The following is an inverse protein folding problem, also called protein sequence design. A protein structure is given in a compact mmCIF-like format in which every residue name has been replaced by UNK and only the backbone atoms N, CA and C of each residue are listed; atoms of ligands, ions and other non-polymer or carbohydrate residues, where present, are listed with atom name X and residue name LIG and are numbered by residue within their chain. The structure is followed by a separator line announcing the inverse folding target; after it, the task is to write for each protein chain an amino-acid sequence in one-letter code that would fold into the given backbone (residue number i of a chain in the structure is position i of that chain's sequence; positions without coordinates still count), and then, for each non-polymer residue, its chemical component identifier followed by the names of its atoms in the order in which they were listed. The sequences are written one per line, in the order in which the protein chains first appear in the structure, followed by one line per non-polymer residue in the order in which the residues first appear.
data_IF_215158668246
#
_entry.id   IF_215158668246
#
_cell.length_a   1.000
_cell.length_b   1.000
_cell.length_c   1.000
_cell.angle_alpha   90.00
_cell.angle_beta   90.00
_cell.angle_gamma   90.00
#
_symmetry.space_group_name_H-M   'P 1'
#
loop_
_entity.id
_entity.type
_entity.pdbx_description
1 polymer ?
#
# COMPACT_ATOMS: atom_id res chain seq x y z
N UNK A 1 -8.22 4.06 -13.13
CA UNK A 1 -8.89 4.30 -12.25
C UNK A 1 -9.20 2.74 -11.92
N UNK A 2 -8.85 2.35 -10.42
CA UNK A 2 -8.78 1.02 -9.67
C UNK A 2 -10.04 0.10 -9.76
N UNK A 3 -11.28 1.48 -9.21
CA UNK A 3 -12.64 0.32 -9.24
C UNK A 3 -13.04 0.72 -10.62
N UNK A 4 -12.58 1.04 -11.75
CA UNK A 4 -13.40 1.37 -13.28
C UNK A 4 -12.07 0.72 -14.14
N UNK A 5 -11.73 -0.33 -14.21
CA UNK A 5 -10.02 -0.66 -14.48
C UNK A 5 -10.66 -0.65 -16.34
N UNK A 6 -11.72 -1.13 -16.69
CA UNK A 6 -12.35 -0.75 -17.72
C UNK A 6 -12.72 0.58 -18.68
N UNK A 7 -12.24 1.46 -17.88
CA UNK A 7 -12.50 3.11 -18.02
C UNK A 7 -14.15 3.50 -18.38
N UNK A 8 -14.94 2.29 -18.09
CA UNK A 8 -16.36 2.52 -18.60
C UNK A 8 -17.32 3.50 -18.11
N UNK A 9 -16.68 4.40 -17.35
CA UNK A 9 -17.35 5.22 -16.23
C UNK A 9 -18.34 4.98 -15.64
N UNK A 10 -18.59 3.32 -15.17
CA UNK A 10 -19.40 2.63 -14.08
C UNK A 10 -19.02 1.71 -13.35
N UNK A 11 -19.39 1.27 -12.41
CA UNK A 11 -19.36 0.34 -11.81
C UNK A 11 -20.07 -0.85 -11.46
N UNK A 12 -19.60 -1.70 -11.63
CA UNK A 12 -20.78 -3.22 -11.33
C UNK A 12 -21.40 -2.76 -9.87
N UNK A 13 -22.30 -3.67 -9.78
CA UNK A 13 -22.82 -3.61 -8.19
C UNK A 13 -21.99 -4.29 -7.48
N UNK A 14 -21.36 -5.43 -7.61
CA UNK A 14 -20.08 -6.14 -6.91
C UNK A 14 -19.20 -5.23 -6.81
N UNK A 15 -18.51 -4.79 -7.32
CA UNK A 15 -17.13 -3.88 -7.50
C UNK A 15 -17.62 -2.59 -6.74
N UNK A 16 -18.81 -1.99 -6.56
CA UNK A 16 -19.88 -0.75 -6.17
C UNK A 16 -19.87 -1.23 -4.49
N UNK A 17 -20.01 -2.70 -4.33
CA UNK A 17 -20.17 -3.17 -3.13
C UNK A 17 -19.30 -3.22 -2.49
N UNK A 18 -18.06 -3.51 -3.11
CA UNK A 18 -16.56 -4.01 -2.43
C UNK A 18 -16.29 -2.64 -2.29
N UNK A 19 -16.11 -1.39 -3.12
CA UNK A 19 -15.44 -0.09 -2.48
C UNK A 19 -16.19 0.41 -1.59
N UNK A 20 -17.53 0.63 -1.24
CA UNK A 20 -17.97 1.07 0.03
C UNK A 20 -17.67 0.30 1.01
N UNK A 21 -17.70 -1.31 0.80
CA UNK A 21 -17.20 -1.34 2.13
C UNK A 21 -15.72 -1.18 2.52
N UNK A 22 -14.52 -0.93 1.57
CA UNK A 22 -13.47 -0.44 1.31
C UNK A 22 -13.37 1.50 2.05
N UNK A 23 -14.56 1.89 1.24
CA UNK A 23 -14.77 3.01 1.82
C UNK A 23 -15.08 2.95 3.64
N UNK A 24 -16.04 2.99 3.43
CA UNK A 24 -16.62 2.62 5.20
C UNK A 24 -16.03 1.98 6.04
N UNK A 25 -15.68 0.67 5.71
CA UNK A 25 -14.46 -0.46 6.63
C UNK A 25 -15.55 -1.09 7.07
N UNK A 26 -16.57 -1.04 6.62
CA UNK A 26 -17.21 -2.12 7.23
C UNK A 26 -18.75 -2.25 6.01
N UNK A 27 -19.47 -3.31 5.63
CA UNK A 27 -20.57 -3.62 4.68
C UNK A 27 -21.99 -2.59 4.98
N UNK A 28 -22.18 -1.81 4.65
CA UNK A 28 -23.78 -1.08 4.83
C UNK A 28 -24.68 -1.45 4.32
N UNK A 29 -25.72 -1.55 4.85
CA UNK A 29 -26.67 -2.14 4.96
C UNK A 29 -27.26 -1.71 3.36
N UNK A 30 -28.99 -2.72 2.90
CA UNK A 30 -29.32 -2.58 1.29
C UNK A 30 -29.92 -1.38 1.50
N UNK A 31 -30.34 -0.81 2.40
CA UNK A 31 -31.38 0.22 2.72
C UNK A 31 -30.45 1.49 2.66
N UNK A 32 -29.22 1.72 3.31
CA UNK A 32 -27.89 2.60 3.58
C UNK A 32 -27.48 2.40 1.47
N UNK A 33 -26.97 1.44 1.53
CA UNK A 33 -26.26 1.31 0.12
C UNK A 33 -27.49 2.00 -1.22
N UNK A 34 -28.38 1.92 -1.05
CA UNK A 34 -29.54 2.78 -1.88
C UNK A 34 -29.96 3.92 -1.19
N UNK A 35 -29.49 4.42 -0.16
CA UNK A 35 -29.62 5.85 -0.17
C UNK A 35 -28.48 6.55 -0.70
N UNK A 36 -26.97 6.01 -0.83
CA UNK A 36 -25.70 6.45 -0.77
C UNK A 36 -25.71 6.28 -3.03
N UNK A 37 -26.57 5.12 -2.66
CA UNK A 37 -26.66 4.94 -4.86
C UNK A 37 -27.82 6.32 -5.01
N UNK A 38 -28.55 6.62 -4.63
CA UNK A 38 -29.13 7.92 -4.87
C UNK A 38 -28.65 9.07 -4.77
N UNK A 39 -28.05 9.17 -3.74
CA UNK A 39 -27.48 10.79 -3.26
C UNK A 39 -25.82 10.89 -3.96
N UNK A 40 -25.35 9.89 -4.57
CA UNK A 40 -23.70 9.47 -5.28
C UNK A 40 -24.48 9.33 -6.58
N UNK A 41 -25.57 8.40 -6.94
CA UNK A 41 -25.88 8.63 -8.44
C UNK A 41 -25.68 9.97 -9.77
N UNK A 42 -26.00 11.03 -9.11
CA UNK A 42 -25.96 12.11 -9.47
C UNK A 42 -24.21 12.33 -9.85
N UNK A 43 -23.00 11.98 -9.40
CA UNK A 43 -21.68 12.11 -10.00
C UNK A 43 -20.70 11.04 -9.51
N UNK A 44 -20.66 10.12 -10.82
CA UNK A 44 -19.45 9.14 -10.77
C UNK A 44 -18.35 9.23 -10.44
N UNK A 45 -17.55 10.40 -10.83
CA UNK A 45 -16.35 11.13 -10.97
C UNK A 45 -16.23 11.82 -9.48
N UNK A 46 -16.95 12.19 -8.84
CA UNK A 46 -17.20 12.75 -7.15
C UNK A 46 -16.55 11.20 -6.17
N UNK A 47 -17.85 10.09 -6.46
CA UNK A 47 -17.33 9.20 -5.90
C UNK A 47 -15.45 8.21 -6.00
N UNK A 48 -15.84 8.43 -7.73
CA UNK A 48 -14.30 8.37 -7.79
C UNK A 48 -13.12 8.78 -7.44
N UNK A 49 -13.33 10.35 -7.15
CA UNK A 49 -12.42 10.76 -6.82
C UNK A 49 -12.09 10.67 -4.97
N UNK A 50 -13.11 10.69 -4.48
CA UNK A 50 -13.65 9.84 -2.83
C UNK A 50 -12.79 9.07 -2.45
N UNK A 51 -12.94 7.47 -3.65
CA UNK A 51 -12.52 6.55 -3.43
C UNK A 51 -10.88 6.09 -3.64
N UNK A 52 -10.54 7.17 -4.27
CA UNK A 52 -8.52 7.79 -4.39
C UNK A 52 -8.37 8.41 -3.73
N UNK A 53 -8.88 9.64 -3.11
CA UNK A 53 -8.25 10.24 -1.93
C UNK A 53 -8.45 9.57 -0.97
N UNK A 54 -9.36 8.87 -0.44
CA UNK A 54 -9.20 7.58 0.73
C UNK A 54 -8.19 6.21 0.63
N UNK A 55 -8.10 5.89 -0.88
CA UNK A 55 -7.38 4.56 -1.05
C UNK A 55 -5.65 5.51 -0.64
N UNK A 56 -5.46 6.46 -1.35
CA UNK A 56 -4.28 7.31 -0.86
C UNK A 56 -4.35 7.88 0.46
N UNK A 57 -5.22 8.51 1.27
CA UNK A 57 -4.80 8.27 2.83
C UNK A 57 -4.25 6.78 3.38
N UNK A 58 -5.20 5.73 2.97
CA UNK A 58 -5.39 4.56 4.00
C UNK A 58 -3.44 3.60 3.13
N UNK A 59 -3.31 4.15 1.71
CA UNK A 59 -1.93 3.77 1.57
C UNK A 59 -1.27 4.29 2.38
N UNK A 60 -1.00 5.91 2.60
CA UNK A 60 -0.27 6.70 3.55
C UNK A 60 -0.54 6.53 5.06
N UNK A 61 -1.61 5.69 5.00
CA UNK A 61 -1.66 5.43 7.17
C UNK A 61 -1.30 3.87 7.14
N UNK A 62 -0.87 3.47 6.34
CA UNK A 62 -0.97 1.30 6.50
C UNK A 62 0.38 1.33 7.23
N UNK A 63 0.77 0.34 8.18
CA UNK A 63 1.98 0.09 8.52
C UNK A 63 3.32 0.71 7.49
N UNK A 64 3.13 -0.65 6.50
CA UNK A 64 4.41 -0.39 5.58
C UNK A 64 5.07 0.71 5.12
N UNK A 65 4.08 1.72 5.03
CA UNK A 65 3.95 3.50 4.69
C UNK A 65 4.91 4.16 6.08
N UNK A 66 4.41 3.89 7.15
CA UNK A 66 5.02 4.40 8.34
C UNK A 66 6.59 3.84 8.80
N UNK A 67 6.53 2.57 8.51
CA UNK A 67 7.96 1.97 7.94
C UNK A 67 8.65 2.73 7.20
N UNK A 68 7.89 2.78 5.97
CA UNK A 68 9.05 3.32 4.97
C UNK A 68 9.78 5.06 5.20
N UNK A 69 8.44 5.67 5.93
CA UNK A 69 8.96 6.99 6.36
C UNK A 69 9.90 6.95 7.53
N UNK A 70 9.65 6.22 8.59
CA UNK A 70 10.57 5.78 9.74
C UNK A 70 11.97 5.84 9.33
N UNK A 71 12.24 5.11 7.92
CA UNK A 71 14.11 4.59 7.32
C UNK A 71 13.81 6.25 5.93
N UNK A 72 13.12 7.24 5.47
CA UNK A 72 12.79 8.02 5.01
C UNK A 72 13.16 9.62 6.05
N UNK A 73 13.97 9.39 6.62
CA UNK A 73 14.05 10.24 7.69
C UNK A 73 14.48 11.85 7.01
N UNK A 74 14.64 12.10 5.71
CA UNK A 74 14.88 13.15 4.84
C UNK A 74 13.62 13.55 3.96
N UNK A 75 12.63 12.54 4.34
CA UNK A 75 11.39 13.09 3.25
C UNK A 75 11.71 12.64 1.76
N UNK A 76 12.57 12.19 1.16
CA UNK A 76 13.22 11.58 -0.26
C UNK A 76 12.23 11.37 -0.97
N UNK A 77 11.80 10.50 -0.90
CA UNK A 77 10.75 9.24 -1.33
C UNK A 77 11.09 8.59 -1.68
N UNK A 78 12.00 7.92 -1.35
CA UNK A 78 13.14 7.00 -1.87
C UNK A 78 14.03 6.85 -1.14
N UNK A 79 14.84 5.70 -0.75
CA UNK A 79 16.15 5.14 0.79
C UNK A 79 17.04 4.51 -0.07
N UNK A 80 18.53 5.67 -0.14
CA UNK A 80 19.73 5.35 -0.51
C UNK A 80 19.89 3.92 0.32
N UNK A 81 21.11 3.30 -0.33
CA UNK A 81 21.87 2.29 0.43
C UNK A 81 22.13 2.82 1.75
N UNK A 82 22.67 3.83 1.86
CA UNK A 82 23.33 4.73 3.08
C UNK A 82 22.25 4.95 3.89
N UNK A 83 20.61 5.42 3.65
CA UNK A 83 19.79 5.53 4.50
C UNK A 83 19.42 4.20 4.94
N UNK A 84 19.52 3.28 4.11
CA UNK A 84 18.48 2.16 4.62
C UNK A 84 19.81 1.19 5.57
N UNK A 85 21.35 1.41 5.15
CA UNK A 85 22.08 0.99 6.21
C UNK A 85 22.21 1.63 7.21
N UNK A 86 21.69 2.64 7.67
CA UNK A 86 21.59 4.13 8.81
C UNK A 86 21.05 3.25 9.88
N UNK A 87 19.80 3.05 9.06
CA UNK A 87 18.37 2.83 10.16
C UNK A 87 18.81 1.08 9.94
N UNK A 88 18.72 0.33 9.53
CA UNK A 88 18.89 -1.02 9.61
C UNK A 88 19.73 -1.13 11.03
N UNK A 89 21.42 -0.53 11.04
CA UNK A 89 22.04 -0.22 12.37
C UNK A 89 21.47 0.00 13.64
N UNK A 90 20.31 0.81 13.34
CA UNK A 90 19.77 1.62 14.75
C UNK A 90 19.01 0.95 15.08
N UNK A 91 18.05 0.30 14.37
CA UNK A 91 17.16 -0.88 14.79
C UNK A 91 16.93 -2.13 15.10
N UNK A 92 18.48 -2.91 14.61
CA UNK A 92 18.88 -4.34 15.02
C UNK A 92 19.72 -3.89 15.26
N UNK A 93 20.69 -5.09 15.81
CA UNK A 93 22.00 -5.53 16.75
C UNK A 93 22.54 -6.21 15.80
N UNK A 94 22.99 -4.82 14.63
CA UNK A 94 24.51 -5.45 13.81
C UNK A 94 24.34 -6.80 13.24
N UNK A 95 23.47 -6.58 11.75
CA UNK A 95 23.99 -7.23 10.36
C UNK A 95 25.22 -7.59 10.13
N UNK A 96 25.53 -8.54 9.61
CA UNK A 96 27.22 -8.98 9.26
C UNK A 96 27.52 -7.93 8.18
N UNK A 97 27.79 -7.20 7.90
CA UNK A 97 28.47 -6.38 6.93
C UNK A 97 28.53 -6.58 5.35
N UNK A 98 28.09 -7.96 5.68
CA UNK A 98 28.38 -8.79 3.55
C UNK A 98 26.50 -8.98 3.66
N UNK A 99 25.62 -8.93 4.31
CA UNK A 99 24.43 -9.32 4.66
C UNK A 99 23.41 -8.28 3.68
N UNK A 100 24.09 -6.63 4.59
CA UNK A 100 23.47 -5.72 4.00
C UNK A 100 23.65 -5.34 2.75
N UNK A 101 24.08 -5.58 1.74
CA UNK A 101 24.51 -5.34 0.18
C UNK A 101 23.37 -6.12 -0.39
N UNK A 102 23.20 -7.48 -0.25
CA UNK A 102 22.69 -8.75 -0.51
C UNK A 102 21.12 -8.11 -0.23
N UNK A 103 20.72 -7.51 1.28
CA UNK A 103 18.86 -7.32 1.56
C UNK A 103 18.67 -6.04 0.63
N UNK A 104 19.50 -5.05 0.39
CA UNK A 104 19.40 -4.01 -0.47
C UNK A 104 19.05 -4.66 -1.67
N UNK A 105 19.72 -5.33 -2.61
CA UNK A 105 19.09 -5.85 -3.98
C UNK A 105 18.47 -6.24 -4.04
N UNK A 106 17.88 -7.16 -3.01
CA UNK A 106 17.09 -7.76 -2.88
C UNK A 106 15.55 -6.88 -2.86
N UNK A 107 15.53 -5.87 -2.71
CA UNK A 107 14.56 -4.95 -2.41
C UNK A 107 14.54 -3.76 -3.30
N UNK A 108 15.61 -3.72 -3.75
CA UNK A 108 15.62 -2.71 -5.07
C UNK A 108 15.02 -3.39 -6.55
N UNK A 109 14.34 -3.45 -6.86
CA UNK A 109 13.43 -5.12 -7.98
C UNK A 109 13.96 -4.04 -8.97
N UNK A 110 13.77 -2.67 -9.49
CA UNK A 110 13.97 -2.27 -10.86
C UNK A 110 15.68 -2.13 -11.11
N UNK A 111 16.50 -2.15 -9.77
CA UNK A 111 17.83 -1.97 -10.26
C UNK A 111 18.26 -0.26 -10.19
N UNK A 112 17.55 0.37 -9.81
CA UNK A 112 18.25 1.85 -10.23
C UNK A 112 19.39 2.66 -8.73
N UNK A 113 18.98 1.44 -7.82
CA UNK A 113 20.40 2.17 -6.72
C UNK A 113 19.65 2.42 -5.85
N UNK A 114 18.04 3.03 -6.01
CA UNK A 114 17.13 3.59 -4.89
C UNK A 114 15.84 2.53 -4.21
N UNK A 115 15.44 2.27 -3.52
CA UNK A 115 14.09 1.64 -2.84
C UNK A 115 13.32 2.88 -2.76
N UNK A 116 12.26 2.46 -3.81
CA UNK A 116 10.80 3.38 -3.60
C UNK A 116 9.91 3.36 -2.58
N UNK A 117 9.37 3.48 -2.70
CA UNK A 117 7.84 2.94 -1.56
C UNK A 117 7.45 1.81 -2.09
N UNK A 118 7.35 1.46 -3.46
CA UNK A 118 6.76 0.87 -4.34
C UNK A 118 7.25 -0.50 -3.82
N UNK A 119 8.73 -0.59 -4.02
CA UNK A 119 9.73 -1.63 -4.12
C UNK A 119 10.02 -2.26 -2.85
N UNK A 120 9.55 -1.06 -1.58
CA UNK A 120 9.00 -1.29 -0.17
C UNK A 120 8.44 -2.12 0.24
N UNK A 121 6.92 -1.57 -0.33
CA UNK A 121 5.90 -2.53 -0.81
C UNK A 121 5.50 -3.69 -1.06
N UNK A 122 5.93 -3.91 -2.06
CA UNK A 122 6.47 -5.64 -2.81
C UNK A 122 7.28 -6.26 -2.15
N UNK A 123 8.45 -6.13 -1.59
CA UNK A 123 9.24 -6.80 -0.57
C UNK A 123 8.33 -7.37 0.92
N UNK A 124 7.81 -6.41 1.51
CA UNK A 124 7.06 -6.50 2.56
C UNK A 124 5.48 -7.14 2.12
N UNK A 125 5.18 -7.06 1.13
CA UNK A 125 3.90 -8.28 0.74
C UNK A 125 4.62 -9.23 0.29
N UNK A 126 5.57 -9.81 -0.16
CA UNK A 126 6.50 -11.24 -0.48
C UNK A 126 7.13 -11.67 1.17
N UNK A 127 7.28 -10.81 1.84
CA UNK A 127 7.69 -11.23 3.40
C UNK A 127 6.29 -11.97 4.39
N UNK A 128 5.21 -11.45 3.85
CA UNK A 128 4.16 -11.97 4.61
C UNK A 128 3.62 -13.51 4.01
N UNK A 129 3.81 -13.47 3.04
CA UNK A 129 3.23 -14.70 2.32
C UNK A 129 4.22 -15.78 2.86
N UNK A 130 5.83 -15.69 2.62
CA UNK A 130 6.27 -17.14 3.10
C UNK A 130 6.82 -16.61 4.55
N UNK A 131 6.04 -16.21 5.26
CA UNK A 131 6.06 -15.83 6.63
C UNK A 131 4.77 -17.20 6.70
N UNK A 132 3.62 -17.77 6.54
CA UNK A 132 3.00 -18.35 6.92
C UNK A 132 3.28 -19.89 6.14
N UNK A 133 4.28 -20.26 6.00
CA UNK A 133 4.61 -21.93 5.56
C UNK A 133 6.03 -22.24 6.71
N UNK A 134 6.41 -21.25 7.53
CA UNK A 134 7.30 -22.08 8.53
C UNK A 134 6.88 -22.44 9.60
N UNK A 135 5.68 -22.52 9.96
CA UNK A 135 4.42 -22.59 11.11
C UNK A 135 4.56 -24.18 11.34
N UNK A 136 4.50 -25.03 10.31
CA UNK A 136 4.22 -26.29 10.22
C UNK A 136 5.54 -27.12 9.87
N UNK A 137 6.74 -27.11 9.95
CA UNK A 137 7.82 -28.29 9.79
C UNK A 137 8.61 -27.85 10.77
#
# INVERSE_FOLDING_TARGET
NMCDEDNKGYLSREKFEVALVLLFSYKPSKVYMRFISIFLGILFEKFLDLMSARRAVQLYNSETWQIFTAFDVQSKGFLTFEDFKKTFNSVSSKLPERVEPEAFREVDQDSDGCISFKDFESAMKYGHDEGSLLYFA
#
